data_IF_488024840900
#
_entry.id   IF_488024840900
#
_cell.length_a   1.000
_cell.length_b   1.000
_cell.length_c   1.000
_cell.angle_alpha   90.00
_cell.angle_beta   90.00
_cell.angle_gamma   90.00
#
_symmetry.space_group_name_H-M   'P 1'
#
loop_
_entity.id
_entity.type
_entity.pdbx_description
1 polymer ?
#
# COMPACT_ATOMS: atom_id res chain seq x y z
N UNK A 1 -2.25 12.56 5.58
CA UNK A 1 -2.70 12.56 7.08
C UNK A 1 -3.02 11.02 7.33
N UNK A 2 -3.75 9.91 6.92
CA UNK A 2 -3.76 8.63 7.38
C UNK A 2 -2.02 8.10 6.99
N UNK A 3 -1.77 8.21 6.00
CA UNK A 3 -0.78 7.85 4.94
C UNK A 3 1.00 8.58 6.01
N UNK A 4 0.45 9.55 6.65
CA UNK A 4 1.86 10.07 7.67
C UNK A 4 1.08 9.72 8.79
N UNK A 5 0.44 9.00 9.58
CA UNK A 5 0.15 8.62 10.42
C UNK A 5 1.01 7.10 10.74
N UNK A 6 1.58 6.67 9.43
CA UNK A 6 1.82 5.04 9.40
C UNK A 6 3.43 5.09 8.73
N UNK A 7 3.61 6.20 7.75
CA UNK A 7 4.88 6.18 7.21
C UNK A 7 5.84 7.83 7.62
N UNK A 8 4.74 8.82 8.55
CA UNK A 8 5.65 9.80 9.43
C UNK A 8 6.50 9.75 9.81
N UNK A 9 7.05 10.55 10.33
CA UNK A 9 8.08 10.75 11.76
C UNK A 9 7.48 10.31 13.09
N UNK A 10 5.87 9.99 12.73
CA UNK A 10 6.04 9.59 13.88
C UNK A 10 4.89 8.62 14.15
N UNK A 11 5.47 7.12 13.18
CA UNK A 11 4.66 6.22 12.60
C UNK A 11 5.53 5.25 14.02
N UNK A 12 6.34 5.48 14.09
CA UNK A 12 6.64 4.36 15.42
C UNK A 12 6.22 4.33 16.80
N UNK A 13 5.62 5.38 17.07
CA UNK A 13 4.59 5.61 17.46
C UNK A 13 2.91 5.65 17.56
N UNK A 14 2.69 5.27 16.36
CA UNK A 14 1.25 5.20 16.53
C UNK A 14 0.89 3.92 16.98
N UNK A 15 -0.59 4.04 17.32
CA UNK A 15 -1.05 3.12 17.83
C UNK A 15 -2.69 2.90 17.32
N UNK A 16 -3.32 1.40 17.75
CA UNK A 16 -4.55 0.75 17.26
C UNK A 16 -6.09 1.94 17.11
N UNK A 17 -5.66 2.61 18.56
CA UNK A 17 -6.33 3.64 19.29
C UNK A 17 -6.48 4.93 18.50
N UNK A 18 -5.27 5.15 17.99
CA UNK A 18 -5.26 6.34 16.89
C UNK A 18 -6.15 5.87 15.17
N UNK A 19 -6.11 4.67 15.26
CA UNK A 19 -6.53 4.30 13.91
C UNK A 19 -7.95 4.65 14.16
N UNK A 20 -8.71 4.32 15.49
CA UNK A 20 -9.76 3.95 15.87
C UNK A 20 -10.78 5.07 15.97
N UNK A 21 -9.82 6.73 16.43
CA UNK A 21 -10.21 7.51 16.21
C UNK A 21 -10.32 8.32 15.07
N UNK A 22 -9.55 7.83 13.85
CA UNK A 22 -9.40 7.97 12.78
C UNK A 22 -10.73 7.54 12.07
N UNK A 23 -10.81 6.56 12.37
CA UNK A 23 -12.10 5.83 12.10
C UNK A 23 -13.79 6.57 11.92
N UNK A 24 -13.82 6.90 13.67
CA UNK A 24 -14.61 7.80 13.80
C UNK A 24 -14.71 9.41 13.78
N UNK A 25 -13.67 9.61 13.18
CA UNK A 25 -13.59 10.99 13.11
C UNK A 25 -13.94 10.78 11.11
N UNK A 26 -13.66 9.92 10.30
CA UNK A 26 -14.59 9.75 8.76
C UNK A 26 -15.69 9.20 9.29
N UNK A 27 -16.20 8.76 10.31
CA UNK A 27 -17.74 8.47 10.25
C UNK A 27 -18.45 10.08 10.28
N UNK A 28 -18.21 10.48 11.54
CA UNK A 28 -18.83 11.82 11.53
C UNK A 28 -18.57 13.02 10.51
N UNK A 29 -17.73 12.66 9.84
CA UNK A 29 -17.35 13.72 8.22
C UNK A 29 -18.53 13.18 7.47
N UNK A 30 -18.72 11.83 7.64
CA UNK A 30 -19.83 11.62 6.42
C UNK A 30 -21.01 11.43 6.85
N UNK A 31 -21.12 11.49 7.90
CA UNK A 31 -22.74 11.79 8.97
C UNK A 31 -22.71 13.65 8.71
N UNK A 32 -21.95 14.45 8.28
CA UNK A 32 -22.30 15.78 8.32
C UNK A 32 -21.63 16.51 9.34
N UNK A 33 -20.92 15.92 10.56
CA UNK A 33 -20.56 16.36 12.08
C UNK A 33 -18.89 16.90 11.62
N UNK A 34 -18.73 17.86 11.88
CA UNK A 34 -17.34 18.29 11.75
C UNK A 34 -17.30 19.34 13.36
N UNK A 35 -15.49 18.38 12.81
CA UNK A 35 -15.22 18.74 14.55
C UNK A 35 -14.10 19.37 14.46
N UNK A 36 -13.06 19.42 13.52
CA UNK A 36 -11.98 20.39 13.23
C UNK A 36 -12.28 20.70 11.47
N UNK A 37 -11.49 22.05 12.18
CA UNK A 37 -11.38 22.61 10.12
C UNK A 37 -10.79 22.07 9.38
N UNK A 38 -9.45 20.96 9.41
CA UNK A 38 -9.13 20.09 8.28
C UNK A 38 -9.99 18.81 8.17
N UNK A 39 -11.06 19.25 7.94
CA UNK A 39 -12.05 17.99 7.90
C UNK A 39 -13.01 19.11 7.05
N UNK A 40 -12.93 19.91 6.86
CA UNK A 40 -13.91 20.87 5.84
C UNK A 40 -13.96 20.54 4.35
N UNK A 41 -12.03 20.40 3.61
CA UNK A 41 -12.77 20.38 2.86
C UNK A 41 -12.92 18.39 2.33
N UNK A 42 -12.59 17.50 2.94
CA UNK A 42 -13.07 16.13 2.59
C UNK A 42 -14.88 16.09 2.85
N UNK A 43 -15.62 16.31 3.95
CA UNK A 43 -16.71 17.11 4.36
C UNK A 43 -17.42 17.66 3.13
N UNK A 44 -16.91 18.87 2.35
CA UNK A 44 -17.71 19.23 0.75
C UNK A 44 -17.22 18.35 -0.33
N UNK A 45 -16.17 17.56 -0.96
CA UNK A 45 -16.31 16.53 -1.60
C UNK A 45 -17.01 15.53 -1.27
N UNK A 46 -17.33 15.00 -0.32
CA UNK A 46 -18.34 13.92 0.64
C UNK A 46 -19.92 14.66 -0.07
N UNK A 47 -19.85 15.74 0.18
CA UNK A 47 -21.44 16.38 0.18
C UNK A 47 -21.42 16.78 -1.81
N UNK A 48 -20.67 16.86 -1.98
CA UNK A 48 -20.69 17.55 -3.63
C UNK A 48 -21.11 16.23 -4.56
N UNK A 49 -20.04 14.79 -4.27
CA UNK A 49 -19.76 13.82 -5.09
C UNK A 49 -20.72 12.96 -5.03
N UNK A 50 -20.93 12.79 -3.39
CA UNK A 50 -21.71 11.86 -3.17
C UNK A 50 -20.96 9.83 -3.06
N UNK A 51 -19.58 10.44 -2.80
CA UNK A 51 -18.58 9.42 -2.64
C UNK A 51 -18.87 8.21 -1.53
N UNK A 52 -18.70 7.36 -2.17
CA UNK A 52 -18.86 6.38 -0.72
C UNK A 52 -18.18 6.33 0.01
N UNK A 53 -18.30 5.84 1.69
CA UNK A 53 -17.27 5.38 2.65
C UNK A 53 -16.42 4.32 2.48
N UNK A 54 -16.86 3.67 2.05
CA UNK A 54 -16.17 2.04 2.03
C UNK A 54 -14.72 2.41 1.55
N UNK A 55 -14.12 2.53 0.73
CA UNK A 55 -12.98 3.15 -0.22
C UNK A 55 -11.98 3.28 1.33
N UNK A 56 -12.71 4.49 2.07
CA UNK A 56 -12.23 5.27 2.93
C UNK A 56 -11.88 4.15 3.98
N UNK A 57 -12.74 3.22 4.80
CA UNK A 57 -12.89 2.56 5.75
C UNK A 57 -11.87 1.42 5.26
N UNK A 58 -11.83 1.27 4.26
CA UNK A 58 -10.80 0.05 3.62
C UNK A 58 -9.29 0.45 3.46
N UNK A 59 -9.20 1.75 3.55
CA UNK A 59 -7.64 2.91 3.63
C UNK A 59 -7.29 2.48 5.04
N UNK A 60 -8.15 2.85 5.82
CA UNK A 60 -7.43 2.92 7.30
C UNK A 60 -7.50 0.95 7.92
N UNK A 61 -8.41 0.27 7.27
CA UNK A 61 -8.09 -1.27 7.55
C UNK A 61 -6.85 -1.14 7.12
N UNK A 62 -6.07 -1.21 5.44
CA UNK A 62 -4.91 -1.22 5.13
C UNK A 62 -3.97 -0.36 6.14
N UNK A 63 -3.83 0.96 6.67
CA UNK A 63 -3.11 1.00 7.74
C UNK A 63 -3.23 -0.01 9.21
N UNK A 64 -4.07 -0.20 9.50
CA UNK A 64 -4.17 -1.47 10.60
C UNK A 64 -3.81 -2.40 10.31
N UNK A 65 -3.37 -3.25 9.19
CA UNK A 65 -2.77 -4.13 8.63
C UNK A 65 -1.52 -4.54 8.72
N UNK A 66 -1.08 -2.91 8.24
CA UNK A 66 0.75 -2.13 8.50
C UNK A 66 1.01 -2.43 10.18
N UNK A 67 0.15 -2.30 10.92
CA UNK A 67 0.84 -2.28 12.10
C UNK A 67 1.38 -3.57 12.87
N UNK A 68 0.64 -5.11 12.09
CA UNK A 68 0.93 -5.98 12.60
C UNK A 68 1.46 -7.18 11.72
N UNK A 69 1.16 -6.81 10.08
CA UNK A 69 1.39 -7.92 8.59
C UNK A 69 2.29 -7.92 8.62
N UNK A 70 3.92 -8.53 8.42
CA UNK A 70 4.93 -7.68 7.78
C UNK A 70 5.74 -9.04 6.57
N UNK A 71 4.49 -10.33 6.66
CA UNK A 71 4.60 -11.56 5.46
C UNK A 71 3.58 -11.46 5.31
N UNK A 72 3.66 -12.07 3.96
CA UNK A 72 2.24 -12.25 2.52
C UNK A 72 2.69 -13.51 2.36
N UNK A 73 1.93 -14.62 2.32
CA UNK A 73 2.03 -16.19 2.10
C UNK A 73 2.22 -16.55 0.71
N UNK A 74 1.32 -15.80 -0.21
CA UNK A 74 0.68 -15.85 -1.43
C UNK A 74 0.37 -13.94 -2.14
N UNK A 75 0.29 -14.58 -3.61
CA UNK A 75 -0.29 -13.23 -4.17
C UNK A 75 -1.43 -12.46 -3.72
N UNK A 76 -2.41 -13.45 -3.29
CA UNK A 76 -3.50 -12.96 -3.05
C UNK A 76 -3.89 -11.78 -1.86
N UNK A 77 -3.35 -12.54 -0.74
CA UNK A 77 -2.86 -11.60 0.28
C UNK A 77 -2.09 -10.14 0.30
N UNK A 78 -1.36 -10.75 -1.05
CA UNK A 78 -0.35 -8.98 -1.59
C UNK A 78 -1.02 -8.24 -1.82
N UNK A 79 -2.04 -8.33 -2.99
CA UNK A 79 -3.20 -8.02 -3.98
C UNK A 79 -4.26 -7.30 -2.40
N UNK A 80 -4.92 -8.00 -2.15
CA UNK A 80 -5.60 -7.24 -1.17
C UNK A 80 -5.01 -6.47 -0.26
N UNK A 81 -3.44 -6.58 0.35
CA UNK A 81 -2.91 -5.13 0.91
C UNK A 81 -3.14 -4.23 -0.27
N UNK A 82 -2.47 -4.15 -1.55
CA UNK A 82 -2.37 -3.42 -2.64
C UNK A 82 -3.94 -2.59 -2.64
N UNK A 83 -4.67 -3.34 -2.97
CA UNK A 83 -6.25 -3.03 -2.65
C UNK A 83 -6.26 -2.03 -1.77
N UNK A 84 -5.85 -1.99 -0.36
CA UNK A 84 -6.22 -1.49 0.69
C UNK A 84 -5.07 -0.21 0.88
N UNK A 85 -4.46 -0.14 0.61
CA UNK A 85 -3.07 1.01 0.68
C UNK A 85 -3.11 2.13 -0.56
N UNK A 86 -3.77 1.62 -1.86
CA UNK A 86 -2.97 2.13 -2.97
C UNK A 86 -4.72 2.16 -3.89
N UNK A 87 -5.36 0.94 -4.34
CA UNK A 87 -6.61 1.05 -5.08
C UNK A 87 -7.81 2.09 -4.58
N UNK A 88 -7.90 1.95 -3.07
CA UNK A 88 -9.08 2.83 -2.32
C UNK A 88 -8.74 4.21 -3.03
N UNK A 89 -7.36 4.54 -3.11
CA UNK A 89 -7.14 5.99 -3.45
C UNK A 89 -8.04 6.37 -4.93
N UNK A 90 -7.73 5.19 -6.03
CA UNK A 90 -8.55 5.73 -7.06
C UNK A 90 -9.95 5.62 -6.85
N UNK A 91 -10.49 4.44 -5.78
CA UNK A 91 -12.18 4.64 -5.97
C UNK A 91 -12.58 5.64 -5.20
N UNK A 92 -12.08 6.30 -4.28
CA UNK A 92 -12.31 8.03 -3.33
C UNK A 92 -12.43 8.74 -4.75
N UNK A 93 -11.11 8.76 -6.00
CA UNK A 93 -11.20 10.03 -6.75
C UNK A 93 -11.90 9.98 -7.86
N UNK A 94 -11.91 8.81 -8.15
CA UNK A 94 -12.85 8.52 -9.37
C UNK A 94 -14.36 9.56 -9.73
N UNK A 95 -15.00 9.21 -8.63
CA UNK A 95 -16.48 10.30 -8.60
C UNK A 95 -16.00 11.93 -8.71
N UNK A 96 -15.42 12.59 -7.28
CA UNK A 96 -14.42 13.86 -8.04
C UNK A 96 -14.19 14.16 -9.49
N UNK A 97 -13.44 13.45 -9.96
CA UNK A 97 -12.66 13.04 -11.24
C UNK A 97 -13.71 13.05 -12.49
N UNK A 98 -15.15 12.53 -12.16
CA UNK A 98 -15.60 12.14 -13.41
C UNK A 98 -15.59 11.50 -14.13
N UNK A 99 -16.16 11.29 -15.07
CA UNK A 99 -16.07 10.68 -16.33
C UNK A 99 -16.21 11.09 -17.55
N UNK A 100 -15.69 11.53 -18.53
CA UNK A 100 -15.98 12.69 -19.42
C UNK A 100 -17.11 12.61 -20.43
N UNK A 101 -18.18 12.92 -20.89
CA UNK A 101 -19.59 12.54 -21.46
C UNK A 101 -19.12 12.06 -22.55
N UNK A 102 -18.00 12.39 -23.40
CA UNK A 102 -17.54 11.81 -25.06
C UNK A 102 -17.49 10.42 -24.63
N UNK A 103 -16.67 9.86 -23.13
CA UNK A 103 -16.07 9.10 -23.25
C UNK A 103 -16.53 7.43 -23.69
N UNK A 104 -16.32 6.52 -24.26
CA UNK A 104 -16.83 5.23 -24.60
C UNK A 104 -17.13 4.05 -22.97
N UNK A 105 -16.44 4.01 -22.02
CA UNK A 105 -15.70 3.67 -21.22
C UNK A 105 -17.66 3.28 -20.32
N UNK A 106 -17.48 2.81 -19.95
CA UNK A 106 -18.66 2.25 -18.96
C UNK A 106 -18.11 2.70 -17.54
N UNK A 107 -19.06 3.33 -16.66
CA UNK A 107 -18.61 3.68 -14.92
C UNK A 107 -18.10 2.30 -14.36
N UNK A 108 -18.40 0.73 -14.42
CA UNK A 108 -17.38 -0.10 -14.03
C UNK A 108 -16.43 -0.29 -14.58
N UNK A 109 -16.13 -0.02 -16.19
CA UNK A 109 -14.85 -0.43 -16.42
C UNK A 109 -13.93 1.09 -16.01
N UNK A 110 -14.66 2.09 -15.81
CA UNK A 110 -13.38 3.21 -15.37
C UNK A 110 -12.92 2.62 -13.60
N UNK A 111 -13.98 2.14 -13.28
CA UNK A 111 -13.52 1.70 -11.58
C UNK A 111 -12.53 0.43 -11.78
N UNK A 112 -12.91 -0.60 -12.32
CA UNK A 112 -12.38 -1.34 -12.29
C UNK A 112 -10.51 -1.03 -12.93
N UNK A 113 -10.20 -0.23 -13.87
CA UNK A 113 -9.34 0.65 -14.47
C UNK A 113 -8.27 1.20 -13.01
N UNK A 114 -9.28 2.07 -12.82
CA UNK A 114 -8.67 2.78 -10.96
C UNK A 114 -8.22 1.21 -9.92
N UNK A 115 -9.06 0.60 -9.91
CA UNK A 115 -8.54 -0.47 -8.67
C UNK A 115 -7.21 -1.26 -9.27
N UNK A 116 -7.11 -1.28 -10.65
CA UNK A 116 -6.34 -2.25 -11.09
C UNK A 116 -4.61 -1.28 -11.20
N UNK A 117 -4.87 0.04 -11.94
CA UNK A 117 -3.93 1.22 -11.52
C UNK A 117 -3.34 1.11 -10.34
N UNK A 118 -4.24 1.13 -8.77
CA UNK A 118 -3.43 1.24 -7.92
C UNK A 118 -2.74 0.11 -7.49
N UNK A 119 -3.54 -1.08 -7.93
CA UNK A 119 -2.14 -2.06 -7.71
C UNK A 119 -1.25 -2.12 -8.44
N UNK A 120 -1.37 -2.11 -9.47
CA UNK A 120 -0.20 -1.72 -10.35
C UNK A 120 0.73 -0.91 -10.13
N UNK A 121 0.42 0.41 -9.43
CA UNK A 121 1.63 1.34 -9.05
C UNK A 121 2.14 0.96 -7.13
N UNK A 122 1.62 0.29 -6.89
CA UNK A 122 2.28 0.22 -5.46
C UNK A 122 2.58 -1.34 -5.37
N UNK A 123 2.41 -2.29 -6.46
CA UNK A 123 3.70 -3.51 -7.00
C UNK A 123 4.76 -2.97 -7.23
N UNK A 124 4.82 -1.73 -8.32
CA UNK A 124 5.59 -0.80 -8.68
C UNK A 124 6.69 -0.43 -7.56
N UNK A 125 5.81 -0.21 -6.71
CA UNK A 125 6.79 0.66 -5.42
C UNK A 125 7.56 -0.73 -4.82
N UNK A 126 6.97 -1.53 -3.92
CA UNK A 126 7.48 -2.85 -3.79
C UNK A 126 8.36 -2.68 -4.08
N UNK A 127 8.65 -3.25 -5.80
CA UNK A 127 9.99 -3.68 -6.82
C UNK A 127 11.19 -2.77 -6.67
N UNK A 128 10.45 -1.69 -6.80
CA UNK A 128 11.53 -0.51 -6.71
C UNK A 128 12.31 -0.80 -5.38
N UNK A 129 11.28 -0.35 -4.05
CA UNK A 129 12.47 -0.32 -3.12
C UNK A 129 12.61 -1.29 -2.44
N UNK A 130 11.84 -2.50 -2.78
CA UNK A 130 13.42 -3.96 -2.96
C UNK A 130 14.52 -4.02 -3.25
N UNK A 131 14.84 -3.09 -4.63
CA UNK A 131 15.43 -2.91 -5.69
C UNK A 131 16.70 -1.79 -4.65
N UNK A 132 16.51 -0.91 -4.39
CA UNK A 132 16.97 0.65 -3.81
C UNK A 132 17.55 -0.16 -1.84
N UNK A 133 17.03 -1.70 -1.33
CA UNK A 133 17.55 -1.99 -0.20
C UNK A 133 18.81 -3.22 -1.02
N UNK A 134 18.54 -3.48 -1.66
CA UNK A 134 19.54 -4.33 -2.28
C UNK A 134 20.84 -3.05 -2.37
N UNK A 135 20.78 -1.97 -3.52
CA UNK A 135 21.42 -1.03 -3.34
C UNK A 135 22.50 -1.18 -2.06
N UNK A 136 21.70 -0.79 -1.13
CA UNK A 136 22.06 -0.33 0.07
C UNK A 136 23.00 -1.61 1.18
N UNK A 137 22.42 -2.31 0.96
CA UNK A 137 22.95 -3.59 1.67
C UNK A 137 24.20 -3.81 1.02
N UNK A 138 23.95 -3.98 -0.40
CA UNK A 138 25.49 -3.98 -0.71
C UNK A 138 26.69 -2.82 -0.18
N UNK A 139 26.27 -1.80 -0.02
CA UNK A 139 27.04 -1.19 0.29
C UNK A 139 27.37 -0.75 1.76
N UNK A 140 26.83 -1.48 2.69
CA UNK A 140 27.21 -1.52 3.90
C UNK A 140 26.23 -2.82 5.22
N UNK A 141 26.93 -3.68 4.54
CA UNK A 141 26.23 -4.84 5.83
C UNK A 141 26.08 -4.53 6.69
N UNK A 142 27.52 -4.39 7.60
CA UNK A 142 27.68 -4.56 8.55
C UNK A 142 27.14 -3.22 9.32
N UNK A 143 26.94 -2.31 9.08
CA UNK A 143 26.42 -1.09 10.16
C UNK A 143 24.20 -0.92 9.80
N UNK A 144 24.03 -2.11 8.81
CA UNK A 144 22.64 -2.64 8.42
C UNK A 144 21.61 -3.38 9.78
N UNK A 145 22.58 -4.53 9.60
CA UNK A 145 22.73 -5.59 10.78
C UNK A 145 22.23 -5.06 12.07
N UNK A 146 22.90 -3.87 12.84
CA UNK A 146 22.88 -3.58 13.94
C UNK A 146 21.66 -2.26 14.07
N UNK A 147 21.29 -1.62 13.08
CA UNK A 147 19.57 -0.87 12.97
C UNK A 147 18.64 -2.00 13.04
N UNK A 148 18.91 -3.23 12.58
CA UNK A 148 17.68 -4.13 12.20
C UNK A 148 16.86 -4.64 13.51
N UNK A 149 17.93 -4.77 14.83
CA UNK A 149 17.32 -5.36 16.24
C UNK A 149 16.83 -4.59 16.98
N UNK A 150 16.61 -3.16 16.64
CA UNK A 150 15.64 -2.23 17.41
C UNK A 150 13.98 -3.03 16.99
N UNK A 151 12.86 -2.79 18.21
CA UNK A 151 11.78 -3.40 18.00
C UNK A 151 11.03 -2.24 16.30
N UNK A 152 11.90 -1.14 15.75
CA UNK A 152 11.42 -0.23 15.13
C UNK A 152 11.80 -0.54 13.62
N UNK A 153 12.84 -1.25 13.95
CA UNK A 153 13.70 -2.31 12.57
C UNK A 153 12.87 -3.39 12.16
N UNK A 154 12.35 -4.27 12.80
CA UNK A 154 10.67 -5.32 12.65
C UNK A 154 10.01 -4.34 12.08
N UNK A 155 9.50 -3.54 12.27
CA UNK A 155 8.53 -3.05 11.46
C UNK A 155 8.92 -2.66 10.06
N UNK A 156 10.18 -2.19 9.55
CA UNK A 156 10.52 -1.68 8.33
C UNK A 156 10.66 -3.24 7.46
N UNK A 157 10.60 -4.11 7.53
CA UNK A 157 10.92 -5.37 7.18
C UNK A 157 9.63 -6.09 6.64
N UNK A 158 9.03 -5.05 5.67
CA UNK A 158 7.88 -5.37 5.37
C UNK A 158 8.31 -6.61 3.96
N UNK A 159 8.37 -7.41 3.91
CA UNK A 159 8.89 -8.33 3.05
C UNK A 159 7.15 -8.34 2.04
N UNK A 160 6.99 -7.25 1.57
CA UNK A 160 6.09 -7.40 0.47
C UNK A 160 6.50 -8.39 -0.90
N UNK A 161 6.63 -9.42 -0.30
CA UNK A 161 7.11 -10.28 -1.56
C UNK A 161 6.20 -11.94 -1.29
N UNK A 162 5.30 -12.45 -2.13
CA UNK A 162 4.96 -13.64 -2.03
C UNK A 162 6.00 -14.85 -1.31
N UNK A 163 5.55 -15.34 -0.28
CA UNK A 163 6.53 -15.85 0.50
C UNK A 163 6.62 -17.35 -0.46
N UNK A 164 5.28 -17.85 -0.93
CA UNK A 164 5.20 -19.21 -1.73
C UNK A 164 6.15 -19.18 -3.21
N UNK A 165 6.14 -17.69 -3.57
CA UNK A 165 6.83 -17.58 -4.92
C UNK A 165 8.15 -17.57 -4.71
N UNK A 166 8.81 -16.88 -3.39
CA UNK A 166 9.66 -16.65 -3.65
C UNK A 166 10.66 -18.21 -3.40
N UNK A 167 10.03 -19.02 -2.42
CA UNK A 167 10.14 -20.40 -1.96
C UNK A 167 10.48 -21.15 -3.49
N UNK A 168 9.36 -20.77 -4.33
CA UNK A 168 9.44 -21.98 -5.93
C UNK A 168 10.31 -21.00 -6.45
N UNK A 169 10.94 -20.47 -6.42
CA UNK A 169 11.90 -19.47 -7.16
C UNK A 169 13.47 -20.06 -6.62
N UNK A 170 13.23 -20.79 -5.76
CA UNK A 170 14.56 -21.27 -4.79
C UNK A 170 15.24 -20.14 -3.94
N UNK A 171 14.37 -19.51 -3.76
CA UNK A 171 15.21 -18.26 -2.83
C UNK A 171 14.07 -17.60 -1.54
N UNK A 172 15.39 -17.02 -0.51
CA UNK A 172 14.74 -17.10 0.53
C UNK A 172 15.19 -15.55 1.03
N UNK A 173 14.01 -15.40 2.58
CA UNK A 173 14.63 -13.62 2.43
C UNK A 173 15.82 -13.57 2.70
N UNK A 174 16.96 -14.82 3.32
CA UNK A 174 18.68 -14.46 3.05
C UNK A 174 18.85 -14.15 2.16
N UNK A 175 18.39 -14.48 1.22
CA UNK A 175 19.01 -14.11 -0.21
C UNK A 175 18.76 -12.22 -0.76
N UNK A 176 17.67 -11.88 -0.55
CA UNK A 176 17.20 -10.92 -0.27
C UNK A 176 17.96 -9.84 0.78
N UNK A 177 18.36 -10.32 1.83
CA UNK A 177 19.28 -9.79 2.54
C UNK A 177 20.63 -9.74 2.15
N UNK A 178 20.84 -10.70 1.43
CA UNK A 178 22.74 -10.66 1.46
C UNK A 178 22.89 -10.57 0.21
N UNK A 179 22.20 -9.31 -0.48
CA UNK A 179 22.01 -8.27 -1.86
C UNK A 179 22.24 -8.94 -2.75
N UNK A 180 22.20 -10.01 -2.62
CA UNK A 180 22.98 -11.10 -4.39
C UNK A 180 22.08 -11.05 -5.43
N UNK A 181 22.54 -10.45 -6.48
CA UNK A 181 21.49 -10.27 -7.67
C UNK A 181 21.67 -11.68 -8.34
N UNK A 182 21.10 -12.64 -8.02
CA UNK A 182 21.35 -14.33 -8.93
C UNK A 182 20.57 -14.11 -10.19
N UNK A 183 20.69 -15.11 -10.96
CA UNK A 183 19.77 -15.45 -12.27
C UNK A 183 18.37 -15.78 -11.56
N UNK A 184 18.13 -16.90 -10.85
CA UNK A 184 16.75 -17.14 -10.16
C UNK A 184 16.22 -15.83 -9.30
N UNK A 185 17.15 -14.62 -8.80
CA UNK A 185 16.66 -13.82 -8.78
C UNK A 185 16.14 -13.06 -10.08
N UNK A 186 16.89 -12.76 -10.84
CA UNK A 186 16.23 -11.75 -12.49
C UNK A 186 15.11 -12.42 -12.82
N UNK A 187 14.94 -13.95 -12.20
CA UNK A 187 13.91 -14.70 -13.18
C UNK A 187 12.52 -14.37 -11.88
N UNK A 188 12.49 -14.47 -10.97
CA UNK A 188 11.66 -14.23 -10.18
C UNK A 188 11.32 -12.64 -10.37
N UNK A 189 12.15 -11.63 -10.04
CA UNK A 189 11.75 -10.02 -10.44
C UNK A 189 11.23 -9.78 -11.76
N UNK A 190 11.55 -10.62 -13.09
CA UNK A 190 10.79 -10.77 -14.27
C UNK A 190 9.42 -11.25 -14.19
N UNK A 191 9.00 -12.31 -13.18
CA UNK A 191 7.73 -12.62 -12.92
C UNK A 191 7.01 -11.18 -12.91
N UNK A 192 7.45 -10.96 -11.35
CA UNK A 192 6.61 -9.70 -10.94
C UNK A 192 6.15 -8.50 -11.32
N UNK A 193 7.22 -8.54 -12.55
CA UNK A 193 7.01 -6.90 -13.89
C UNK A 193 6.13 -7.45 -14.83
N UNK A 194 6.26 -8.90 -14.96
CA UNK A 194 5.17 -9.66 -16.20
C UNK A 194 3.89 -9.12 -15.22
N UNK A 195 3.57 -10.11 -14.44
CA UNK A 195 2.24 -9.55 -13.63
C UNK A 195 1.71 -8.33 -13.58
N UNK A 196 2.73 -7.13 -13.27
CA UNK A 196 2.41 -5.97 -12.96
C UNK A 196 1.62 -5.35 -14.26
N UNK A 197 2.09 -5.81 -15.43
CA UNK A 197 2.11 -5.51 -16.77
C UNK A 197 0.64 -6.11 -17.33
N UNK A 198 0.11 -7.28 -17.16
CA UNK A 198 -1.19 -7.80 -16.93
C UNK A 198 -2.02 -6.93 -16.80
N UNK A 199 -1.97 -6.01 -15.17
CA UNK A 199 -3.16 -5.17 -14.38
C UNK A 199 -3.33 -4.03 -15.41
N UNK A 200 -2.54 -4.08 -16.24
CA UNK A 200 -2.61 -2.83 -16.90
C UNK A 200 -3.19 -2.51 -18.45
#
# INVERSE_FOLDING_TARGET
RIDELVDGPNAPHITPEALDRCEASLEDIFNGRLFHLLDAALSDTVSRFHVDIQPFRDMVEGMRMNLWKFLYNNFDELYLYCYYVASTVGLMSVPDMGIAPESKATTESVYNAALALGIATQLTNILRDIGEKFSAIACSYETYKAKLLGPCAARAMNHLVPQDELAQAGLSDEDIFAGRVTDEWRIFMKKQIQRKEILL
#
